data_IF_628028579743
#
_entry.id   IF_628028579743
#
_cell.length_a   1.000
_cell.length_b   1.000
_cell.length_c   1.000
_cell.angle_alpha   90.00
_cell.angle_beta   90.00
_cell.angle_gamma   90.00
#
_symmetry.space_group_name_H-M   'P 1'
#
loop_
_entity.id
_entity.type
_entity.pdbx_description
1 polymer ?
#
# COMPACT_ATOMS: atom_id res chain seq x y z
N UNK A 1 -9.34 43.12 18.86
CA UNK A 1 -10.41 41.74 19.31
C UNK A 1 -9.70 40.48 19.42
N UNK A 2 -9.98 40.24 20.34
CA UNK A 2 -8.88 38.53 20.81
C UNK A 2 -9.98 37.37 20.38
N UNK A 3 -9.54 36.88 19.24
CA UNK A 3 -9.84 35.91 19.21
C UNK A 3 -9.06 34.41 19.43
N UNK A 4 -9.22 34.32 20.94
CA UNK A 4 -9.19 33.34 22.20
C UNK A 4 -10.22 32.19 21.57
N UNK A 5 -9.32 30.66 21.05
CA UNK A 5 -9.82 29.84 21.44
C UNK A 5 -10.97 29.06 20.91
N UNK A 6 -11.40 28.49 20.50
CA UNK A 6 -12.04 27.83 19.87
C UNK A 6 -13.05 27.01 21.34
N UNK A 7 -13.80 27.48 21.96
CA UNK A 7 -14.27 27.58 22.77
C UNK A 7 -15.36 25.92 22.33
N UNK A 8 -14.63 24.85 22.66
CA UNK A 8 -15.89 23.51 21.76
C UNK A 8 -16.19 23.56 23.54
N UNK A 9 -17.59 24.01 23.08
CA UNK A 9 -18.73 22.85 24.19
C UNK A 9 -19.15 21.74 24.07
N UNK A 10 -18.16 21.18 25.10
CA UNK A 10 -17.83 19.65 25.31
C UNK A 10 -18.75 18.78 25.29
N UNK A 11 -20.06 19.57 24.97
CA UNK A 11 -21.51 18.77 24.63
C UNK A 11 -21.86 18.23 23.36
N UNK A 12 -20.89 19.41 22.10
CA UNK A 12 -21.20 19.18 20.93
C UNK A 12 -20.23 18.55 20.11
N UNK A 13 -20.58 17.27 19.43
CA UNK A 13 -19.73 16.33 19.04
C UNK A 13 -19.24 17.35 17.89
N UNK A 14 -18.49 16.80 17.59
CA UNK A 14 -16.72 17.49 16.63
C UNK A 14 -17.71 17.11 14.69
N UNK A 15 -17.92 16.19 14.83
CA UNK A 15 -18.52 15.33 13.62
C UNK A 15 -19.89 15.42 13.05
N UNK A 16 -21.04 16.09 12.95
CA UNK A 16 -22.49 15.06 12.99
C UNK A 16 -22.58 14.08 12.20
N UNK A 17 -23.74 13.19 12.50
CA UNK A 17 -23.63 11.82 11.84
C UNK A 17 -23.89 12.00 10.38
N UNK A 18 -24.37 12.87 10.03
CA UNK A 18 -24.53 13.04 8.47
C UNK A 18 -23.12 13.28 7.79
N UNK A 19 -22.20 13.95 8.65
CA UNK A 19 -20.72 14.50 8.02
C UNK A 19 -19.70 13.02 7.89
N UNK A 20 -20.34 12.21 8.97
CA UNK A 20 -19.19 11.33 9.20
C UNK A 20 -19.84 10.10 7.98
N UNK A 21 -20.97 10.50 7.75
CA UNK A 21 -21.63 9.08 6.64
C UNK A 21 -21.24 9.89 5.36
N UNK A 22 -21.36 10.95 5.09
CA UNK A 22 -20.26 11.66 3.76
C UNK A 22 -18.98 11.55 3.66
N UNK A 23 -18.46 11.32 4.31
CA UNK A 23 -16.81 11.09 4.58
C UNK A 23 -16.54 9.75 4.40
N UNK A 24 -17.45 8.71 5.41
CA UNK A 24 -17.10 7.22 4.92
C UNK A 24 -17.46 6.94 3.41
N UNK A 25 -18.30 7.81 2.70
CA UNK A 25 -18.84 7.16 1.79
C UNK A 25 -17.55 7.60 0.27
N UNK A 26 -16.80 8.45 0.63
CA UNK A 26 -16.03 9.29 0.15
C UNK A 26 -14.85 8.21 0.64
N UNK A 27 -14.31 7.96 1.69
CA UNK A 27 -13.26 6.94 2.28
C UNK A 27 -13.43 6.10 1.76
N UNK A 28 -14.55 4.97 1.03
CA UNK A 28 -15.03 3.85 0.33
C UNK A 28 -14.83 3.69 -1.16
N UNK A 29 -14.67 5.22 -1.53
CA UNK A 29 -14.42 5.13 -2.77
C UNK A 29 -13.41 5.69 -3.25
N UNK A 30 -12.30 6.16 -2.29
CA UNK A 30 -11.12 6.35 -2.27
C UNK A 30 -10.65 4.86 -2.40
N UNK A 31 -10.51 3.90 -1.23
CA UNK A 31 -10.27 2.73 -0.79
C UNK A 31 -10.65 1.77 -2.22
N UNK A 32 -11.91 1.93 -2.84
CA UNK A 32 -11.93 1.19 -4.08
C UNK A 32 -11.43 1.35 -5.18
N UNK A 33 -11.32 2.70 -5.59
CA UNK A 33 -10.36 2.49 -6.59
C UNK A 33 -9.09 2.59 -6.06
N UNK A 34 -8.27 2.49 -5.20
CA UNK A 34 -7.06 1.80 -4.95
C UNK A 34 -6.86 0.40 -5.12
N UNK A 35 -7.91 0.19 -4.47
CA UNK A 35 -7.76 -1.32 -4.45
C UNK A 35 -8.22 -2.19 -5.70
N UNK A 36 -8.79 -1.47 -6.70
CA UNK A 36 -8.91 -1.48 -7.98
C UNK A 36 -7.86 -1.49 -8.64
N UNK A 37 -7.18 -0.69 -8.68
CA UNK A 37 -5.63 -0.30 -9.18
C UNK A 37 -4.43 -1.55 -8.85
N UNK A 38 -4.90 -1.53 -7.18
CA UNK A 38 -3.55 -2.83 -6.57
C UNK A 38 -4.09 -4.08 -7.21
N UNK A 39 -5.10 -4.83 -7.43
CA UNK A 39 -5.78 -5.95 -7.91
C UNK A 39 -5.45 -5.98 -9.53
N UNK A 40 -5.41 -4.89 -10.39
CA UNK A 40 -5.07 -5.12 -11.56
C UNK A 40 -3.55 -5.02 -12.23
N UNK A 41 -2.63 -4.51 -10.92
CA UNK A 41 -1.50 -4.79 -10.52
C UNK A 41 -1.29 -6.15 -10.52
N UNK A 42 -2.02 -7.15 -10.18
CA UNK A 42 -1.83 -8.36 -9.46
C UNK A 42 -1.35 -8.73 -8.36
N UNK A 43 -1.01 -7.44 -7.63
CA UNK A 43 -0.42 -6.97 -5.98
C UNK A 43 -0.70 -7.98 -5.36
N UNK A 44 -0.43 -8.67 -4.13
CA UNK A 44 -0.48 -9.39 -3.07
C UNK A 44 -0.86 -8.03 -1.64
N UNK A 45 -1.85 -7.79 -1.14
CA UNK A 45 -1.95 -6.61 -0.35
C UNK A 45 -3.39 -7.38 0.62
N UNK A 46 -3.57 -6.83 1.51
CA UNK A 46 -4.69 -6.65 2.61
C UNK A 46 -4.95 -4.90 2.86
N UNK A 47 -6.11 -4.39 2.72
CA UNK A 47 -6.49 -3.34 3.08
C UNK A 47 -7.07 -2.56 4.35
N UNK A 48 -6.87 -1.86 4.59
CA UNK A 48 -7.73 -1.25 6.14
C UNK A 48 -7.63 0.11 5.63
N UNK A 49 -9.38 0.77 6.33
CA UNK A 49 -9.73 2.27 5.97
C UNK A 49 -10.04 3.05 7.14
N UNK A 50 -10.40 3.81 7.94
CA UNK A 50 -10.95 4.36 9.22
C UNK A 50 -11.06 5.78 8.51
N UNK A 51 -12.23 6.36 9.58
CA UNK A 51 -12.49 8.17 9.67
C UNK A 51 -11.84 8.28 10.81
N UNK A 52 -10.63 9.22 11.47
CA UNK A 52 -10.30 9.11 12.70
C UNK A 52 -11.21 9.56 13.55
N UNK A 53 -11.42 8.52 14.82
CA UNK A 53 -11.91 8.59 16.13
C UNK A 53 -12.19 9.78 16.56
N UNK A 54 -13.30 10.81 17.13
CA UNK A 54 -13.57 12.11 17.95
C UNK A 54 -12.31 12.07 19.10
N UNK A 55 -11.89 11.75 19.90
CA UNK A 55 -11.16 11.54 20.73
C UNK A 55 -9.94 12.00 20.36
N UNK A 56 -9.71 10.85 19.42
CA UNK A 56 -7.96 11.20 18.35
C UNK A 56 -8.14 12.70 17.62
N UNK A 57 -9.33 13.08 17.20
CA UNK A 57 -9.35 14.23 16.69
C UNK A 57 -9.12 15.21 17.60
N UNK A 58 -9.72 15.45 18.77
CA UNK A 58 -9.90 16.80 19.84
C UNK A 58 -8.35 16.74 20.67
N UNK A 59 -7.63 15.28 20.87
CA UNK A 59 -6.71 15.33 21.39
C UNK A 59 -5.52 15.92 20.20
N UNK A 60 -6.13 15.85 19.12
CA UNK A 60 -4.99 16.47 18.04
C UNK A 60 -5.21 18.64 18.23
N UNK A 61 -6.48 18.91 18.56
CA UNK A 61 -6.63 20.17 18.50
C UNK A 61 -6.32 20.91 19.79
N UNK A 62 -6.46 19.76 21.11
CA UNK A 62 -5.76 20.42 22.16
C UNK A 62 -4.20 20.62 22.16
N UNK A 63 -3.68 20.05 21.48
CA UNK A 63 -2.01 20.30 21.33
C UNK A 63 -1.69 21.36 20.71
N UNK A 64 -2.45 22.34 20.34
CA UNK A 64 -2.70 23.69 20.15
C UNK A 64 -2.06 23.73 18.62
N UNK A 65 -1.01 22.57 17.79
CA UNK A 65 -0.69 22.51 16.94
C UNK A 65 -1.53 22.69 15.54
N UNK A 66 -2.45 22.22 15.62
CA UNK A 66 -3.64 22.22 14.63
C UNK A 66 -4.95 23.90 15.00
N UNK A 67 -5.30 24.54 13.51
CA UNK A 67 -5.85 25.66 14.44
C UNK A 67 -6.58 26.18 13.19
N UNK A 68 -7.45 26.92 13.16
CA UNK A 68 -8.25 27.37 11.89
C UNK A 68 -8.08 28.99 11.26
N UNK A 69 -6.98 29.63 12.38
CA UNK A 69 -6.32 30.68 12.27
C UNK A 69 -5.17 30.76 11.01
N UNK A 70 -5.00 31.93 9.86
CA UNK A 70 -4.59 31.69 9.09
C UNK A 70 -2.76 31.81 9.52
N UNK A 71 -2.62 30.77 8.25
CA UNK A 71 -1.05 30.44 8.61
C UNK A 71 -1.06 28.78 9.87
N UNK A 72 -2.59 28.32 10.81
CA UNK A 72 -2.39 27.47 11.28
C UNK A 72 -2.23 26.18 10.31
N UNK A 73 -2.24 25.19 10.54
CA UNK A 73 -2.05 23.53 10.42
C UNK A 73 -3.18 23.36 10.44
N UNK A 74 -3.67 22.26 9.31
CA UNK A 74 -5.05 21.37 9.30
C UNK A 74 -4.67 19.98 9.54
N UNK A 75 -5.38 19.54 9.96
CA UNK A 75 -5.60 17.74 10.73
C UNK A 75 -5.06 17.18 8.99
N UNK A 76 -4.69 16.43 8.47
CA UNK A 76 -4.44 15.57 6.68
C UNK A 76 -4.90 14.95 6.98
N UNK A 77 -5.14 13.92 8.26
CA UNK A 77 -5.42 12.19 8.40
C UNK A 77 -6.77 11.98 8.66
N UNK A 78 -7.82 13.20 8.69
CA UNK A 78 -9.51 12.59 8.79
C UNK A 78 -9.94 11.41 8.16
N UNK A 79 -9.45 10.99 6.98
CA UNK A 79 -9.26 9.53 6.57
C UNK A 79 -8.05 8.91 6.46
N UNK A 80 -7.75 8.10 6.94
CA UNK A 80 -6.70 6.91 6.75
C UNK A 80 -7.29 5.80 5.53
N UNK A 81 -6.14 5.48 5.03
CA UNK A 81 -6.03 3.85 4.53
C UNK A 81 -5.12 3.28 5.01
N UNK A 82 -4.91 2.27 5.12
CA UNK A 82 -4.02 1.32 5.03
C UNK A 82 -3.34 0.23 4.04
N UNK A 83 -2.47 0.05 3.41
CA UNK A 83 -2.11 -1.08 2.52
C UNK A 83 -1.33 -1.83 3.24
N UNK A 84 -1.41 -2.88 3.64
CA UNK A 84 -0.25 -4.18 3.97
C UNK A 84 0.42 -4.82 2.65
N UNK A 85 1.47 -4.79 1.70
CA UNK A 85 1.84 -5.65 1.58
C UNK A 85 2.22 -6.78 1.84
N UNK A 86 2.42 -7.47 0.96
CA UNK A 86 3.01 -9.07 1.08
C UNK A 86 4.37 -9.31 1.00
N UNK A 87 5.08 -8.42 0.29
CA UNK A 87 6.29 -8.47 -0.71
C UNK A 87 7.02 -7.13 -0.55
N UNK A 88 8.44 -6.90 0.25
CA UNK A 88 8.91 -5.72 0.33
C UNK A 88 9.11 -4.97 -0.79
N UNK A 89 9.43 -5.77 -1.65
CA UNK A 89 9.67 -5.07 -3.44
C UNK A 89 8.44 -3.87 -4.06
N UNK A 90 7.45 -4.19 -3.32
CA UNK A 90 5.90 -3.89 -3.51
C UNK A 90 5.91 -2.66 -3.39
N UNK A 91 6.70 -2.15 -2.28
CA UNK A 91 6.22 -0.45 -1.65
C UNK A 91 6.53 0.52 -2.60
N UNK A 92 7.81 0.02 -3.70
CA UNK A 92 8.14 1.34 -4.64
C UNK A 92 7.15 1.44 -5.60
N UNK A 93 6.62 -0.28 -6.23
CA UNK A 93 5.37 -0.07 -7.15
C UNK A 93 4.33 0.59 -6.60
N UNK A 94 3.89 0.08 -4.92
CA UNK A 94 2.68 0.59 -4.58
C UNK A 94 3.06 2.11 -4.52
N UNK A 95 4.10 2.81 -4.19
CA UNK A 95 4.22 4.85 -4.50
C UNK A 95 3.77 5.00 -5.31
N UNK A 96 4.32 4.36 -6.02
CA UNK A 96 4.19 4.71 -7.69
C UNK A 96 2.47 4.32 -8.54
N UNK A 97 1.57 3.70 -7.81
CA UNK A 97 0.34 3.62 -8.19
C UNK A 97 -0.38 4.51 -7.86
N UNK A 98 0.09 4.49 -6.39
CA UNK A 98 -0.46 6.04 -5.71
C UNK A 98 -0.35 7.28 -6.06
N UNK A 99 0.94 7.67 -6.61
CA UNK A 99 1.31 9.09 -7.13
C UNK A 99 0.45 9.06 -8.89
N UNK A 100 0.31 7.93 -9.38
CA UNK A 100 -0.36 7.93 -10.70
C UNK A 100 -1.77 8.16 -10.61
N UNK A 101 -2.41 8.25 -9.28
CA UNK A 101 -4.37 7.62 -9.05
C UNK A 101 -4.65 9.07 -8.64
N UNK A 102 -3.25 9.58 -7.30
CA UNK A 102 -4.00 10.78 -6.49
C UNK A 102 -3.05 11.39 -6.87
N UNK A 103 -3.29 12.94 -7.09
CA UNK A 103 -2.68 14.40 -6.19
C UNK A 103 -1.88 14.16 -4.51
N UNK A 104 -0.43 14.52 -4.87
CA UNK A 104 0.42 13.76 -3.66
C UNK A 104 0.37 14.95 -2.88
N UNK A 105 0.30 15.51 -2.05
CA UNK A 105 0.61 16.52 -0.97
C UNK A 105 1.74 16.21 -0.94
N UNK A 106 2.34 15.34 0.00
CA UNK A 106 4.40 14.86 0.33
C UNK A 106 3.93 13.59 1.31
N UNK A 107 5.14 13.07 1.40
CA UNK A 107 5.56 11.68 2.00
C UNK A 107 6.22 11.75 3.12
N UNK A 108 5.97 11.08 4.20
CA UNK A 108 6.59 10.78 5.45
C UNK A 108 6.67 9.79 5.66
N UNK A 109 8.42 9.57 5.37
CA UNK A 109 9.29 8.25 5.30
C UNK A 109 10.39 8.35 6.14
N UNK A 110 10.19 7.03 7.10
CA UNK A 110 11.81 7.02 7.52
C UNK A 110 13.05 7.15 7.02
N UNK A 111 14.00 7.50 7.02
CA UNK A 111 15.73 7.82 6.70
C UNK A 111 15.63 7.01 6.79
N UNK A 112 16.28 5.73 6.61
CA UNK A 112 16.99 4.19 6.71
C UNK A 112 18.22 4.81 7.23
N UNK A 113 18.99 4.88 8.17
CA UNK A 113 20.49 5.33 8.52
C UNK A 113 21.04 3.97 8.95
N UNK A 114 22.02 4.43 8.35
CA UNK A 114 23.16 2.96 8.16
C UNK A 114 23.25 2.48 9.96
N UNK A 115 22.96 3.17 11.06
CA UNK A 115 23.45 2.06 12.20
C UNK A 115 22.30 2.61 13.04
N UNK A 116 21.13 2.41 12.27
CA UNK A 116 19.62 2.58 13.36
C UNK A 116 18.76 1.69 12.92
N UNK A 117 18.01 0.68 13.39
CA UNK A 117 16.75 0.02 13.09
C UNK A 117 15.57 0.92 13.31
N UNK A 118 14.65 1.62 12.92
CA UNK A 118 13.45 1.82 13.44
C UNK A 118 12.68 1.51 12.55
N UNK A 119 11.32 1.73 13.28
CA UNK A 119 10.25 0.96 12.32
C UNK A 119 9.80 2.09 11.14
N UNK A 120 9.38 0.91 10.30
CA UNK A 120 9.86 1.76 8.50
C UNK A 120 8.36 2.57 8.58
N UNK A 121 8.04 3.78 8.31
CA UNK A 121 7.12 4.92 7.80
C UNK A 121 7.27 4.82 6.77
N UNK A 122 6.20 4.32 5.99
CA UNK A 122 5.79 5.32 4.23
C UNK A 122 4.66 5.66 4.57
N UNK A 123 3.90 6.90 4.61
CA UNK A 123 2.94 7.28 4.90
C UNK A 123 2.76 8.61 3.90
N UNK A 124 1.98 8.50 2.82
CA UNK A 124 1.56 9.37 2.12
C UNK A 124 0.45 10.11 2.18
N UNK A 125 0.66 11.55 2.04
CA UNK A 125 -1.16 12.51 2.43
C UNK A 125 -1.14 12.83 0.71
N UNK A 126 -2.61 12.67 0.03
CA UNK A 126 -2.66 12.78 -0.93
C UNK A 126 -4.39 13.95 -1.14
N UNK A 127 -4.36 14.54 -2.25
CA UNK A 127 -5.46 15.55 -1.60
C UNK A 127 -6.62 14.31 -2.38
N UNK A 128 -8.04 14.88 -1.58
CA UNK A 128 -9.31 14.37 -2.07
C UNK A 128 -9.56 14.65 -3.55
N UNK A 129 -9.92 14.08 -4.82
CA UNK A 129 -10.14 14.33 -6.27
C UNK A 129 -12.09 14.90 -5.53
N UNK A 130 -11.33 16.18 -6.89
CA UNK A 130 -12.78 17.18 -6.50
C UNK A 130 -13.63 16.40 -6.91
N UNK A 131 -14.24 15.23 -7.64
CA UNK A 131 -15.34 14.52 -8.15
C UNK A 131 -15.98 13.85 -6.50
N UNK A 132 -14.85 13.76 -5.66
CA UNK A 132 -15.77 12.91 -4.29
C UNK A 132 -15.71 14.37 -3.07
N UNK A 133 -14.76 15.56 -3.27
CA UNK A 133 -15.28 16.59 -2.54
C UNK A 133 -16.42 17.17 -2.57
N UNK A 134 -17.08 17.27 -3.24
CA UNK A 134 -18.34 17.85 -3.84
C UNK A 134 -19.37 17.09 -2.94
N UNK A 135 -19.06 15.64 -2.25
CA UNK A 135 -20.35 15.19 -1.19
C UNK A 135 -20.10 15.32 0.20
N UNK A 136 -18.60 15.86 0.11
CA UNK A 136 -18.29 15.77 1.66
C UNK A 136 -19.17 17.28 1.79
N UNK A 137 -20.18 17.62 3.08
CA UNK A 137 -20.65 18.79 3.25
C UNK A 137 -19.89 19.62 3.55
N UNK A 138 -19.58 21.48 3.50
CA UNK A 138 -18.88 22.53 3.30
C UNK A 138 -18.61 22.51 5.00
N UNK A 139 -19.72 22.35 5.92
CA UNK A 139 -19.36 23.00 7.39
C UNK A 139 -18.09 21.72 7.98
N UNK A 140 -17.78 20.88 7.57
CA UNK A 140 -16.49 19.80 7.71
C UNK A 140 -15.06 20.38 6.85
N UNK A 141 -15.10 21.64 6.15
CA UNK A 141 -13.91 22.19 6.11
C UNK A 141 -14.27 23.72 6.78
N UNK A 142 -15.27 23.93 7.14
CA UNK A 142 -15.18 25.16 8.58
C UNK A 142 -14.59 24.92 9.49
N UNK A 143 -13.78 23.13 9.64
CA UNK A 143 -13.09 22.69 11.09
C UNK A 143 -11.74 22.80 10.62
N UNK A 144 -11.11 22.66 11.07
CA UNK A 144 -9.38 22.68 11.08
C UNK A 144 -8.74 21.16 10.58
N UNK A 145 -9.98 21.22 9.58
CA UNK A 145 -9.45 19.70 8.49
C UNK A 145 -8.81 20.06 6.98
N UNK A 146 -7.75 19.64 6.76
CA UNK A 146 -7.49 19.75 4.93
C UNK A 146 -8.38 18.74 4.17
N UNK A 147 -8.25 18.92 2.74
CA UNK A 147 -8.91 18.23 1.97
C UNK A 147 -8.37 17.80 1.64
N UNK A 148 -7.77 16.63 2.56
CA UNK A 148 -6.84 15.30 2.17
C UNK A 148 -7.04 14.52 2.46
N UNK A 149 -6.04 12.89 2.07
CA UNK A 149 -6.43 11.64 3.31
C UNK A 149 -4.81 11.10 3.02
N UNK A 150 -4.99 10.59 4.12
CA UNK A 150 -3.38 9.75 4.42
C UNK A 150 -3.55 8.21 4.10
N UNK A 151 -2.22 7.40 3.31
CA UNK A 151 -2.69 6.37 3.02
C UNK A 151 -0.96 5.81 3.69
N UNK A 152 -1.00 4.55 4.63
CA UNK A 152 -0.05 4.29 5.06
C UNK A 152 0.57 2.97 4.44
N UNK A 153 1.48 2.73 4.19
CA UNK A 153 1.88 1.72 3.14
C UNK A 153 2.85 0.80 4.10
N UNK A 154 3.11 -0.60 4.35
CA UNK A 154 3.57 -1.22 5.45
C UNK A 154 3.75 -3.13 4.18
N UNK A 155 4.69 -3.44 5.21
CA UNK A 155 4.46 -5.13 4.52
C UNK A 155 3.27 -5.78 5.89
N UNK A 156 3.24 -6.68 5.58
CA UNK A 156 2.44 -7.54 6.46
C UNK A 156 2.92 -7.90 8.02
N UNK A 157 4.10 -8.08 8.08
CA UNK A 157 5.39 -8.41 8.99
C UNK A 157 5.21 -7.56 10.21
N UNK A 158 5.84 -5.96 9.69
CA UNK A 158 5.77 -4.68 10.39
C UNK A 158 4.36 -4.33 10.64
N UNK A 159 3.51 -4.77 9.80
CA UNK A 159 1.93 -4.00 10.54
C UNK A 159 1.29 -4.67 11.33
N UNK A 160 1.57 -6.34 11.97
CA UNK A 160 1.65 -7.11 12.95
C UNK A 160 2.36 -6.61 13.88
N UNK A 161 3.83 -6.13 13.77
CA UNK A 161 4.39 -5.51 14.82
C UNK A 161 3.76 -4.35 15.82
N UNK A 162 3.53 -3.51 14.31
CA UNK A 162 2.98 -2.07 15.31
C UNK A 162 1.87 -2.03 15.56
N UNK A 163 0.96 -2.93 15.65
CA UNK A 163 -0.30 -2.86 15.94
C UNK A 163 -0.25 -3.33 17.55
N UNK A 164 0.64 -4.09 17.84
CA UNK A 164 1.11 -4.72 18.99
C UNK A 164 1.87 -3.67 19.57
N UNK A 165 3.00 -3.08 19.10
CA UNK A 165 3.49 -1.90 19.97
C UNK A 165 2.51 -0.72 20.34
N UNK A 166 2.18 -0.54 19.42
CA UNK A 166 1.06 0.60 19.57
C UNK A 166 -0.03 0.27 20.41
N UNK A 167 0.02 -0.94 20.45
CA UNK A 167 -1.60 -1.28 21.87
C UNK A 167 -0.90 -1.12 22.97
N UNK A 168 0.46 -1.83 23.16
CA UNK A 168 1.02 -1.57 24.77
C UNK A 168 1.60 -0.11 24.99
N UNK A 169 1.68 0.85 23.70
CA UNK A 169 2.34 2.26 23.89
C UNK A 169 1.51 3.46 24.20
N UNK A 170 -0.08 2.69 23.68
CA UNK A 170 -1.18 3.78 23.96
C UNK A 170 -2.25 3.15 24.86
N UNK A 171 -3.07 2.42 25.06
CA UNK A 171 -3.56 1.85 25.79
C UNK A 171 -3.54 1.73 27.06
N UNK A 172 -2.05 1.40 27.69
CA UNK A 172 -1.89 0.98 29.17
C UNK A 172 -1.98 2.52 29.53
N UNK A 173 -3.05 3.14 29.76
CA UNK A 173 -3.26 4.51 30.62
C UNK A 173 -3.15 3.89 32.31
N UNK A 174 -2.23 3.94 32.76
CA UNK A 174 -2.53 3.99 34.31
C UNK A 174 -3.03 5.11 34.94
N UNK A 175 -4.17 4.85 35.64
CA UNK A 175 -5.20 5.55 36.41
C UNK A 175 -5.09 6.82 35.83
N UNK A 176 -6.50 7.48 36.42
CA UNK A 176 -6.92 8.80 36.43
C UNK A 176 -6.28 10.25 36.87
N UNK A 177 -5.12 9.97 37.20
CA UNK A 177 -4.55 11.23 37.74
C UNK A 177 -2.59 11.60 36.88
N UNK A 178 -3.52 12.09 35.80
CA UNK A 178 -2.54 13.51 35.41
C UNK A 178 -1.08 13.07 34.95
N UNK A 179 -0.73 11.92 34.39
CA UNK A 179 0.96 12.18 33.44
C UNK A 179 0.84 10.89 32.90
N UNK A 180 0.32 10.90 31.71
CA UNK A 180 0.94 9.84 30.42
C UNK A 180 1.98 8.96 30.42
N UNK A 181 2.10 8.14 31.53
CA UNK A 181 3.29 7.73 31.41
C UNK A 181 3.15 6.14 30.57
N UNK A 182 3.93 6.26 29.69
CA UNK A 182 4.13 5.66 29.03
C UNK A 182 4.74 4.09 29.48
N UNK A 183 4.17 3.03 29.16
CA UNK A 183 4.27 1.31 29.61
C UNK A 183 5.83 1.52 29.44
N UNK A 184 6.38 2.11 28.74
CA UNK A 184 8.11 1.59 28.53
C UNK A 184 8.72 2.70 29.84
N UNK A 185 8.37 3.98 30.03
CA UNK A 185 8.82 4.17 31.69
C UNK A 185 9.22 3.96 32.74
N UNK A 186 10.47 3.50 32.69
CA UNK A 186 11.39 2.34 33.83
C UNK A 186 11.26 1.25 33.52
N UNK A 187 11.13 0.91 31.66
CA UNK A 187 11.30 -0.48 31.21
C UNK A 187 12.50 -0.08 30.30
N UNK A 188 13.30 0.90 29.76
CA UNK A 188 13.93 1.04 28.78
C UNK A 188 14.28 -0.24 28.02
N UNK A 189 15.26 -1.59 28.93
CA UNK A 189 15.77 -2.23 28.43
C UNK A 189 14.95 -3.06 27.48
N UNK A 190 13.39 -3.45 27.89
CA UNK A 190 12.66 -3.80 27.34
C UNK A 190 12.18 -3.27 25.91
N UNK A 191 11.99 -1.91 25.92
CA UNK A 191 11.97 -1.25 25.08
C UNK A 191 12.62 -1.70 23.74
N UNK A 192 13.99 -1.46 24.26
CA UNK A 192 15.39 -1.92 23.40
C UNK A 192 15.16 -3.51 22.57
N UNK A 193 14.40 -4.44 23.32
CA UNK A 193 14.39 -5.80 22.78
C UNK A 193 13.09 -5.69 21.84
N UNK A 194 12.09 -4.69 22.40
CA UNK A 194 10.83 -4.39 21.23
C UNK A 194 11.45 -4.12 20.06
N UNK A 195 12.36 -2.71 19.82
CA UNK A 195 13.32 -2.40 18.39
C UNK A 195 14.16 -3.31 18.15
N UNK A 196 14.72 -3.98 18.77
CA UNK A 196 15.54 -5.58 18.58
C UNK A 196 14.86 -6.36 16.96
N UNK A 197 13.17 -6.68 17.53
CA UNK A 197 12.17 -7.39 16.85
C UNK A 197 12.46 -6.47 15.21
N UNK A 198 12.62 -5.23 15.37
CA UNK A 198 12.62 -4.49 13.75
C UNK A 198 13.52 -5.23 13.10
N UNK A 199 14.67 -5.02 13.74
CA UNK A 199 15.60 -5.78 12.83
C UNK A 199 15.73 -7.17 12.59
N UNK A 200 14.77 -7.68 13.10
CA UNK A 200 14.97 -9.16 12.84
C UNK A 200 13.43 -9.34 11.44
N UNK A 201 12.31 -8.65 11.37
CA UNK A 201 11.66 -8.68 10.96
C UNK A 201 12.06 -7.97 9.18
N UNK A 202 12.84 -6.76 9.60
CA UNK A 202 13.54 -6.99 7.99
C UNK A 202 14.57 -7.29 7.63
N UNK A 203 15.04 -8.00 8.08
CA UNK A 203 15.65 -9.74 7.65
C UNK A 203 14.98 -10.87 7.65
N UNK A 204 13.99 -10.92 8.00
CA UNK A 204 12.51 -11.84 7.30
C UNK A 204 11.99 -10.97 5.96
N UNK A 205 11.88 -10.09 6.13
CA UNK A 205 11.18 -9.82 4.69
C UNK A 205 12.40 -9.68 3.38
N UNK A 206 13.53 -9.54 4.05
CA UNK A 206 14.57 -9.54 3.12
C UNK A 206 15.13 -11.16 2.63
N UNK A 207 14.70 -12.22 3.60
CA UNK A 207 15.01 -13.43 3.37
C UNK A 207 14.13 -14.46 2.77
N UNK A 208 12.83 -13.91 2.50
CA UNK A 208 11.61 -13.81 2.22
C UNK A 208 11.83 -14.25 0.75
N UNK A 209 12.34 -12.91 0.20
CA UNK A 209 12.88 -12.16 -1.31
C UNK A 209 14.07 -13.06 -2.11
N UNK A 210 14.52 -13.64 -1.03
CA UNK A 210 16.26 -14.38 -1.44
C UNK A 210 15.84 -15.92 -1.71
N UNK A 211 14.85 -16.26 -0.72
CA UNK A 211 13.86 -17.95 -0.68
C UNK A 211 13.26 -17.95 -2.34
N UNK A 212 12.25 -16.83 -2.41
CA UNK A 212 11.50 -17.04 -3.97
C UNK A 212 12.57 -17.08 -5.17
N UNK A 213 13.66 -15.60 -5.09
CA UNK A 213 14.68 -16.11 -5.97
C UNK A 213 15.30 -17.41 -6.63
N UNK A 214 15.49 -18.37 -4.67
CA UNK A 214 16.50 -19.43 -5.03
C UNK A 214 15.39 -20.24 -5.52
N UNK A 215 13.98 -20.52 -5.21
CA UNK A 215 12.94 -20.65 -5.75
C UNK A 215 12.87 -20.80 -7.69
N UNK A 216 12.83 -19.39 -7.94
CA UNK A 216 12.57 -19.44 -9.30
C UNK A 216 14.00 -19.94 -9.87
N UNK A 217 15.27 -19.62 -9.80
CA UNK A 217 16.33 -20.39 -10.39
C UNK A 217 16.27 -21.85 -10.63
N UNK A 218 15.92 -22.46 -9.14
CA UNK A 218 15.46 -24.11 -9.47
C UNK A 218 14.14 -24.33 -10.46
N UNK A 219 13.31 -23.67 -10.36
CA UNK A 219 12.19 -23.68 -11.31
C UNK A 219 12.76 -23.35 -13.16
N UNK A 220 13.37 -22.47 -13.19
CA UNK A 220 13.78 -22.08 -14.11
C UNK A 220 14.74 -23.10 -14.84
N UNK A 221 16.06 -23.61 -14.20
CA UNK A 221 16.78 -24.74 -14.34
C UNK A 221 15.93 -26.14 -14.63
N UNK A 222 14.99 -26.04 -14.03
CA UNK A 222 13.92 -27.08 -14.21
C UNK A 222 12.76 -27.38 -15.06
N UNK A 223 13.12 -26.24 -16.36
CA UNK A 223 12.18 -25.89 -17.42
C UNK A 223 10.70 -25.84 -16.55
N UNK A 224 10.36 -25.63 -15.08
CA UNK A 224 9.13 -25.54 -15.01
C UNK A 224 8.76 -24.21 -15.03
N UNK A 225 8.43 -23.54 -16.14
CA UNK A 225 8.29 -22.23 -16.50
C UNK A 225 7.08 -21.40 -15.52
N UNK A 226 5.85 -22.14 -15.79
CA UNK A 226 5.04 -21.83 -14.40
C UNK A 226 5.44 -21.41 -13.42
N UNK A 227 5.75 -22.06 -12.99
CA UNK A 227 6.25 -21.96 -11.63
C UNK A 227 7.39 -21.14 -11.39
N UNK A 228 8.38 -20.94 -12.75
CA UNK A 228 9.60 -19.91 -12.41
C UNK A 228 8.67 -18.40 -12.89
N UNK A 229 8.10 -18.52 -13.70
CA UNK A 229 7.15 -17.20 -14.00
C UNK A 229 6.39 -16.84 -12.10
N UNK A 230 5.29 -18.07 -12.07
CA UNK A 230 5.20 -17.30 -10.39
C UNK A 230 5.91 -16.53 -9.33
N UNK A 231 7.26 -17.68 -9.42
CA UNK A 231 8.23 -17.09 -8.28
C UNK A 231 8.50 -16.18 -9.14
N UNK A 232 9.01 -15.56 -9.52
CA UNK A 232 9.88 -14.49 -10.54
C UNK A 232 8.93 -13.20 -9.92
N UNK A 233 7.84 -13.22 -10.42
CA UNK A 233 7.16 -11.60 -10.40
C UNK A 233 6.22 -12.07 -9.37
N UNK A 234 5.94 -13.00 -8.51
CA UNK A 234 5.01 -12.75 -7.06
C UNK A 234 4.30 -12.27 -6.87
N UNK A 235 2.85 -12.06 -8.24
CA UNK A 235 1.83 -11.32 -8.67
C UNK A 235 1.02 -12.45 -8.94
N UNK A 236 -0.48 -12.23 -8.61
CA UNK A 236 -1.77 -12.73 -8.84
C UNK A 236 -1.98 -13.71 -9.86
N UNK A 237 -1.09 -14.57 -10.22
CA UNK A 237 -0.47 -15.27 -11.34
C UNK A 237 -1.76 -16.66 -10.78
N UNK A 238 -2.88 -17.46 -11.91
CA UNK A 238 -3.33 -18.27 -11.72
C UNK A 238 -2.63 -19.42 -11.76
N UNK A 239 -3.17 -20.63 -10.89
CA UNK A 239 -2.64 -21.82 -11.46
C UNK A 239 -2.98 -23.04 -12.54
N UNK A 240 -3.17 -21.72 -13.74
CA UNK A 240 -3.02 -22.55 -14.87
C UNK A 240 -1.84 -23.18 -15.53
N UNK A 241 -1.94 -24.18 -16.50
CA UNK A 241 -0.76 -24.61 -17.35
C UNK A 241 -0.64 -23.72 -18.11
N UNK A 242 1.04 -23.56 -18.64
CA UNK A 242 1.08 -23.21 -20.11
C UNK A 242 0.42 -24.20 -21.15
N UNK A 243 0.32 -23.00 -22.34
CA UNK A 243 -0.20 -24.00 -23.43
C UNK A 243 0.84 -25.27 -24.41
N UNK A 244 0.07 -26.48 -24.46
CA UNK A 244 1.67 -27.34 -24.96
C UNK A 244 2.48 -26.60 -25.85
N UNK A 245 1.84 -26.17 -26.56
CA UNK A 245 2.69 -25.37 -27.63
C UNK A 245 3.65 -24.07 -27.62
N UNK A 246 3.33 -23.42 -26.41
CA UNK A 246 3.68 -22.48 -25.99
C UNK A 246 5.52 -22.62 -25.09
N UNK A 247 4.53 -24.22 -23.71
CA UNK A 247 6.12 -24.43 -23.35
C UNK A 247 6.63 -25.47 -24.67
N UNK A 248 6.68 -26.55 -25.55
CA UNK A 248 7.53 -26.98 -26.17
C UNK A 248 8.59 -25.60 -26.78
N UNK A 249 7.87 -24.36 -27.40
CA UNK A 249 8.38 -23.77 -28.10
C UNK A 249 9.69 -22.78 -27.12
N UNK A 250 9.18 -23.16 -25.72
CA UNK A 250 10.05 -21.99 -25.05
C UNK A 250 11.49 -23.38 -24.44
N UNK A 251 10.79 -24.56 -24.65
CA UNK A 251 11.83 -25.49 -24.05
C UNK A 251 13.21 -25.69 -25.16
N UNK A 252 12.65 -24.86 -26.44
CA UNK A 252 13.78 -25.06 -27.58
C UNK A 252 14.20 -23.71 -27.98
N UNK A 253 13.56 -23.22 -27.11
CA UNK A 253 14.52 -21.70 -27.67
C UNK A 253 14.98 -20.80 -25.96
N UNK A 254 16.18 -21.50 -25.60
CA UNK A 254 16.87 -20.96 -24.43
C UNK A 254 17.06 -19.53 -24.41
N UNK A 255 17.29 -18.77 -25.80
CA UNK A 255 18.18 -17.33 -25.92
C UNK A 255 16.74 -16.74 -25.55
N UNK A 256 15.41 -16.85 -26.19
CA UNK A 256 14.23 -16.38 -25.67
C UNK A 256 13.72 -16.40 -24.51
N UNK A 257 13.59 -17.84 -23.82
CA UNK A 257 13.46 -17.64 -22.37
C UNK A 257 14.61 -16.80 -21.81
N UNK A 258 16.01 -17.29 -21.87
CA UNK A 258 16.49 -15.89 -21.31
C UNK A 258 16.24 -13.91 -21.33
N UNK A 259 15.94 -13.83 -22.51
CA UNK A 259 15.31 -12.44 -22.66
C UNK A 259 13.74 -12.02 -21.57
N UNK A 260 13.40 -12.93 -21.27
CA UNK A 260 12.27 -12.94 -20.55
C UNK A 260 12.15 -13.13 -19.24
N UNK A 261 13.71 -14.00 -18.71
CA UNK A 261 13.81 -13.52 -17.16
C UNK A 261 14.65 -12.05 -17.44
N UNK A 262 15.16 -11.19 -18.46
CA UNK A 262 15.74 -9.78 -17.72
C UNK A 262 14.58 -8.82 -17.32
N UNK A 263 13.08 -9.28 -17.81
CA UNK A 263 12.19 -8.52 -17.58
C UNK A 263 11.69 -8.40 -15.70
N UNK A 264 11.72 -7.12 -15.18
CA UNK A 264 11.51 -6.68 -14.02
C UNK A 264 10.26 -7.04 -13.38
N UNK A 265 9.51 -7.49 -12.55
CA UNK A 265 8.38 -7.18 -11.27
C UNK A 265 7.61 -5.60 -12.35
N UNK A 266 8.66 -4.64 -11.69
CA UNK A 266 7.95 -3.62 -12.11
C UNK A 266 7.57 -3.68 -13.57
N UNK A 267 8.36 -3.22 -14.37
CA UNK A 267 8.31 -3.32 -15.93
C UNK A 267 6.84 -4.45 -16.30
N UNK A 268 6.48 -5.27 -16.09
CA UNK A 268 5.45 -6.06 -16.16
C UNK A 268 4.16 -5.56 -15.72
N UNK A 269 4.21 -4.72 -14.23
CA UNK A 269 3.09 -4.12 -13.98
C UNK A 269 3.12 -2.82 -14.23
N UNK A 270 3.62 -2.25 -14.72
CA UNK A 270 3.72 -1.28 -15.71
C UNK A 270 3.06 -1.31 -17.10
N UNK A 271 3.06 -2.53 -17.42
CA UNK A 271 2.53 -3.12 -18.69
C UNK A 271 1.02 -3.26 -18.15
N UNK A 272 0.75 -4.22 -17.49
CA UNK A 272 -0.70 -4.55 -16.66
C UNK A 272 -1.29 -3.12 -16.50
N UNK A 273 -0.91 -2.24 -15.87
CA UNK A 273 -1.54 -0.99 -15.67
C UNK A 273 -1.84 -0.07 -16.37
N UNK A 274 -0.75 0.09 -17.61
CA UNK A 274 -1.03 0.66 -18.94
C UNK A 274 -1.85 0.13 -19.63
N UNK A 275 -2.22 -1.21 -19.69
CA UNK A 275 -3.32 -1.40 -20.53
C UNK A 275 -4.67 -1.87 -20.23
N UNK A 276 -4.61 -1.00 -19.01
CA UNK A 276 -6.34 -1.56 -18.24
C UNK A 276 -6.58 -2.98 -17.73
N UNK A 277 -5.99 -3.81 -17.87
CA UNK A 277 -5.95 -4.89 -17.76
C UNK A 277 -6.41 -5.61 -16.77
N UNK A 278 -7.83 -5.77 -16.81
CA UNK A 278 -9.01 -6.36 -16.02
C UNK A 278 -9.09 -7.64 -16.00
N UNK A 279 -8.31 -8.67 -16.74
CA UNK A 279 -8.46 -10.08 -16.91
C UNK A 279 -8.11 -10.92 -15.62
N UNK A 280 -7.68 -12.04 -15.42
CA UNK A 280 -7.48 -13.30 -14.67
C UNK A 280 -5.46 -13.07 -15.52
N UNK A 281 -4.75 -13.37 -14.81
CA UNK A 281 -3.06 -13.00 -15.29
C UNK A 281 -3.26 -14.33 -15.28
N UNK A 282 -2.92 -15.20 -16.27
CA UNK A 282 -2.52 -16.40 -16.34
C UNK A 282 -0.67 -16.63 -16.73
N UNK A 283 -0.21 -17.77 -16.53
CA UNK A 283 1.00 -17.71 -17.08
C UNK A 283 1.61 -17.47 -18.35
N UNK A 284 0.66 -18.19 -19.33
CA UNK A 284 0.23 -17.62 -20.81
C UNK A 284 0.32 -15.85 -21.21
N UNK A 285 -0.82 -15.36 -20.36
CA UNK A 285 -0.79 -14.06 -20.85
C UNK A 285 0.44 -13.14 -20.28
N UNK A 286 1.13 -13.41 -19.19
CA UNK A 286 2.79 -12.88 -18.83
C UNK A 286 3.46 -13.27 -19.86
N UNK A 287 3.58 -14.26 -20.50
CA UNK A 287 4.36 -14.37 -21.47
C UNK A 287 3.94 -13.55 -22.68
N UNK A 288 2.84 -13.56 -23.12
CA UNK A 288 1.93 -12.64 -24.33
C UNK A 288 2.09 -11.33 -24.07
N UNK A 289 2.48 -10.86 -22.79
CA UNK A 289 2.47 -9.46 -22.64
C UNK A 289 3.88 -8.96 -22.64
N UNK A 290 4.45 -9.92 -22.27
CA UNK A 290 6.04 -9.47 -22.19
C UNK A 290 6.32 -9.62 -23.83
N UNK A 291 6.28 -10.57 -24.38
CA UNK A 291 6.85 -10.74 -25.34
C UNK A 291 6.17 -9.15 -26.36
N UNK A 292 5.09 -9.40 -26.44
CA UNK A 292 4.26 -7.97 -27.14
C UNK A 292 4.89 -6.55 -26.74
N UNK A 293 4.88 -6.70 -25.33
CA UNK A 293 5.80 -4.82 -25.33
C UNK A 293 7.43 -4.24 -25.00
N UNK A 294 7.81 -6.11 -25.07
CA UNK A 294 9.35 -6.05 -24.69
C UNK A 294 10.28 -6.55 -25.54
N UNK A 295 9.53 -8.30 -25.45
CA UNK A 295 10.56 -9.40 -26.46
C UNK A 295 10.68 -8.92 -28.00
N UNK A 296 9.10 -8.75 -28.10
CA UNK A 296 8.55 -8.75 -29.94
C UNK A 296 9.22 -9.98 -30.97
N UNK A 297 9.21 -10.69 -30.39
CA UNK A 297 9.29 -12.53 -30.98
C UNK A 297 8.40 -12.73 -31.89
N UNK A 298 8.35 -12.65 -33.22
CA UNK A 298 7.17 -12.81 -34.20
C UNK A 298 6.57 -14.10 -33.90
N UNK A 299 6.93 -15.55 -33.64
CA UNK A 299 6.76 -16.69 -33.59
C UNK A 299 6.10 -17.10 -32.53
N UNK A 300 6.61 -16.24 -31.23
CA UNK A 300 5.39 -16.46 -29.94
C UNK A 300 3.90 -15.59 -30.02
N UNK A 301 4.32 -14.32 -31.09
CA UNK A 301 2.73 -13.70 -30.96
C UNK A 301 1.79 -14.69 -31.83
N UNK A 302 2.07 -15.62 -32.60
CA UNK A 302 1.07 -16.23 -32.96
C UNK A 302 0.40 -17.95 -31.67
N UNK A 303 1.20 -17.91 -31.04
CA UNK A 303 1.29 -19.14 -30.61
C UNK A 303 0.39 -18.88 -28.29
N UNK A 304 1.04 -17.58 -28.72
CA UNK A 304 0.75 -16.93 -27.49
C UNK A 304 -0.63 -16.20 -27.45
N UNK A 305 -1.37 -15.72 -28.16
CA UNK A 305 -2.02 -14.94 -28.57
C UNK A 305 -3.46 -15.34 -28.07
N UNK A 306 -4.17 -14.71 -26.93
CA UNK A 306 -5.21 -15.24 -25.97
C UNK A 306 -6.81 -15.29 -27.33
N UNK A 307 -6.72 -16.46 -27.68
CA UNK A 307 -8.01 -16.81 -28.26
C UNK A 307 -8.98 -15.72 -28.29
N UNK A 308 -9.21 -15.00 -29.58
CA UNK A 308 -9.84 -14.01 -29.76
C UNK A 308 -11.29 -14.50 -29.89
N UNK A 309 -12.04 -14.86 -28.18
CA UNK A 309 -13.45 -14.91 -28.10
C UNK A 309 -14.05 -13.51 -29.46
N UNK A 310 -14.02 -14.45 -31.01
CA UNK A 310 -15.17 -13.23 -31.56
C UNK A 310 -16.17 -12.97 -30.77
N UNK A 311 -16.34 -11.27 -30.12
CA UNK A 311 -17.25 -11.08 -30.19
C UNK A 311 -18.49 -10.28 -30.93
N UNK A 312 -19.17 -11.58 -31.40
CA UNK A 312 -20.72 -11.40 -32.15
C UNK A 312 -21.53 -10.18 -31.47
#
# INVERSE_FOLDING_TARGET
>A
MDYSIYDYNSDEKLLQEQEIEEINNVKMSLLNTLVTKLNNAGIYFNSTSRIKSESSLLHKLETGKYSMQEGGRKIQDIIGIRINLFYLEDMDICEKILEETFLLDNWSKTKNEENKFEAQKCNGVFRIPSKYLRNIPASVWNKPFDQTFEVQLRTVLFEGWHEIEHEMRYKYKLGSDSKETDLWTGHEDLSRVMNSIIANLELCDWSIMQIFNSIHDSQYKEKNWENAIRSKYRLRITQDPLKPELREYLDNNPDIVAQFHTVSKRELVDILLNKKYHKELTPDRVIYLINKEIVHNLSLIHISEPTRLLSI
#
